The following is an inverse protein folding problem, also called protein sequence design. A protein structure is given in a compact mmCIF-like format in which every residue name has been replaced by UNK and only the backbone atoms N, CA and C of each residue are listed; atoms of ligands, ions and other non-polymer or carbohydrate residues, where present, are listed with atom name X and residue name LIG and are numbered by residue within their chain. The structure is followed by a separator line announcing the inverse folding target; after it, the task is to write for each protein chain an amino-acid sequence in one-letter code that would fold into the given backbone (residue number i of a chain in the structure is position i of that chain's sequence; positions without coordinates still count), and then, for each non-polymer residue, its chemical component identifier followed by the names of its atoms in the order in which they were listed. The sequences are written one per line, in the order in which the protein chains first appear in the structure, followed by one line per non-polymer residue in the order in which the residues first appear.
data_IF_666858309552
#
_entry.id   IF_666858309552
#
_cell.length_a   1.000
_cell.length_b   1.000
_cell.length_c   1.000
_cell.angle_alpha   90.00
_cell.angle_beta   90.00
_cell.angle_gamma   90.00
#
_symmetry.space_group_name_H-M   'P 1'
#
loop_
_entity.id
_entity.type
_entity.pdbx_description
1 polymer ?
#
# COMPACT_ATOMS: atom_id res chain seq x y z
N UNK A 1 -15.52 0.29 10.81
CA UNK A 1 -15.20 1.26 9.86
C UNK A 1 -13.56 0.43 8.61
N UNK A 2 -13.52 1.11 7.63
CA UNK A 2 -12.74 0.80 6.90
C UNK A 2 -12.03 1.75 6.99
N UNK A 3 -10.24 1.27 7.46
CA UNK A 3 -8.89 1.86 7.52
C UNK A 3 -7.98 1.77 6.27
N UNK A 4 -8.69 3.65 5.62
CA UNK A 4 -7.65 3.21 4.17
C UNK A 4 -6.24 4.34 4.76
N UNK A 5 -5.52 3.56 4.78
CA UNK A 5 -3.97 4.03 4.82
C UNK A 5 -3.26 4.33 3.53
N UNK A 6 -3.64 4.94 2.52
CA UNK A 6 -2.85 5.12 1.18
C UNK A 6 -3.53 6.79 1.20
N UNK A 7 -4.39 7.29 1.98
CA UNK A 7 -5.03 8.57 1.01
C UNK A 7 -4.04 9.43 0.90
N UNK A 8 -2.71 9.73 2.24
CA UNK A 8 -2.54 11.53 2.04
C UNK A 8 -0.68 10.38 1.55
N UNK A 9 -0.08 9.34 1.63
CA UNK A 9 1.10 8.87 1.80
C UNK A 9 1.16 7.39 1.32
N UNK A 10 2.28 6.79 0.85
CA UNK A 10 2.62 5.39 0.64
C UNK A 10 2.96 4.62 2.17
N UNK A 11 1.74 4.98 3.09
CA UNK A 11 2.47 4.16 4.48
C UNK A 11 3.16 3.24 4.71
N UNK A 12 2.74 1.78 3.91
CA UNK A 12 3.55 0.52 3.92
C UNK A 12 4.90 0.75 3.57
N UNK A 13 5.08 1.53 2.76
CA UNK A 13 6.65 1.88 2.26
C UNK A 13 7.45 2.80 2.98
N UNK A 14 6.56 3.62 3.51
CA UNK A 14 7.52 5.08 4.08
C UNK A 14 7.30 5.32 5.84
N UNK A 15 6.37 4.74 6.29
CA UNK A 15 5.84 4.64 7.33
C UNK A 15 5.45 3.36 8.25
N UNK A 16 5.63 2.39 7.97
CA UNK A 16 5.55 1.07 8.45
C UNK A 16 5.77 0.80 10.00
N UNK A 17 7.02 1.63 10.78
CA UNK A 17 7.32 1.71 11.83
C UNK A 17 6.38 2.52 12.66
N UNK A 18 6.41 3.94 12.17
CA UNK A 18 5.14 4.25 12.71
C UNK A 18 3.32 3.68 12.89
N UNK A 19 3.11 3.14 11.38
CA UNK A 19 1.73 2.49 11.58
C UNK A 19 1.24 1.15 12.75
N UNK A 20 2.61 0.43 12.39
CA UNK A 20 2.80 -0.70 14.01
C UNK A 20 2.56 0.00 15.17
N UNK A 21 3.40 1.46 15.23
CA UNK A 21 3.04 1.54 16.40
C UNK A 21 1.87 2.04 16.46
N UNK A 22 1.30 3.30 15.85
CA UNK A 22 -0.42 2.90 15.99
C UNK A 22 -1.39 1.80 16.20
N UNK A 23 -1.15 0.67 15.56
CA UNK A 23 -1.90 -0.19 16.04
C UNK A 23 -1.53 -0.14 17.08
N UNK A 24 -0.40 -0.87 17.87
CA UNK A 24 -0.10 -1.41 19.14
C UNK A 24 -0.62 -0.02 20.34
N UNK A 25 -0.80 1.26 19.80
CA UNK A 25 -1.17 2.23 20.62
C UNK A 25 -2.56 2.15 20.44
N UNK A 26 -2.99 1.13 19.87
CA UNK A 26 -4.99 1.37 19.70
C UNK A 26 -5.70 2.71 19.25
N UNK A 27 -4.80 3.51 19.07
CA UNK A 27 -5.47 5.04 18.64
C UNK A 27 -4.61 5.37 17.61
N UNK A 28 -5.22 6.26 16.60
CA UNK A 28 -4.25 7.03 15.72
C UNK A 28 -4.87 8.54 15.99
N UNK A 29 -4.22 9.61 15.56
CA UNK A 29 -4.74 11.55 15.60
C UNK A 29 -4.53 11.61 14.17
N UNK A 30 -5.54 12.27 13.94
CA UNK A 30 -5.38 12.67 12.04
C UNK A 30 -6.02 14.50 12.93
N UNK A 31 -5.39 15.49 12.35
CA UNK A 31 -5.53 16.80 12.08
C UNK A 31 -6.80 16.76 10.74
N UNK A 32 -7.60 17.71 11.11
CA UNK A 32 -9.02 17.68 10.27
C UNK A 32 -7.87 18.73 9.22
N UNK A 33 -8.30 18.49 7.88
CA UNK A 33 -7.86 19.07 6.93
C UNK A 33 -8.36 20.58 6.62
N UNK A 34 -9.28 20.84 7.10
CA UNK A 34 -10.29 22.31 6.91
C UNK A 34 -10.59 22.92 8.38
N UNK A 35 -10.05 21.92 9.22
CA UNK A 35 -9.97 22.78 10.37
C UNK A 35 -8.56 22.49 11.18
N UNK A 36 -7.89 23.06 11.02
CA UNK A 36 -6.05 22.83 11.44
C UNK A 36 -6.42 22.78 13.14
N UNK A 37 -6.50 23.31 13.64
CA UNK A 37 -7.20 23.28 15.36
C UNK A 37 -7.97 22.45 15.50
N UNK A 38 -8.56 21.15 15.19
CA UNK A 38 -8.83 20.33 15.43
C UNK A 38 -8.41 18.97 15.21
N UNK A 39 -7.67 17.64 16.07
CA UNK A 39 -7.45 16.39 16.25
C UNK A 39 -8.49 15.57 16.10
N UNK A 40 -8.96 14.86 15.37
CA UNK A 40 -9.59 14.13 15.68
C UNK A 40 -9.03 12.65 16.09
N UNK A 41 -9.60 12.04 17.43
CA UNK A 41 -8.69 10.37 17.95
C UNK A 41 -10.12 9.49 17.00
N UNK A 42 -9.24 8.41 16.31
CA UNK A 42 -9.74 7.44 15.74
C UNK A 42 -9.01 5.93 16.55
N UNK A 43 -9.93 5.14 16.89
CA UNK A 43 -9.76 3.83 17.68
C UNK A 43 -8.91 2.74 16.46
N UNK A 44 -7.88 2.12 16.49
CA UNK A 44 -7.41 1.32 15.37
C UNK A 44 -7.45 -0.24 16.57
N UNK A 45 -8.97 -0.64 17.20
CA UNK A 45 -8.88 -2.02 17.51
C UNK A 45 -9.92 -2.89 16.90
N UNK A 46 -9.82 -4.24 16.54
CA UNK A 46 -10.68 -4.82 15.23
C UNK A 46 -12.06 -4.98 16.31
N UNK A 47 -12.88 -4.55 17.20
CA UNK A 47 -13.91 -4.41 17.09
C UNK A 47 -14.45 -2.96 16.42
N UNK A 48 -13.73 -2.24 16.34
CA UNK A 48 -14.13 -1.00 15.64
C UNK A 48 -13.66 -0.82 13.89
N UNK A 49 -12.40 -1.45 13.66
CA UNK A 49 -11.81 -1.57 12.16
C UNK A 49 -12.43 -2.82 11.54
N UNK A 50 -13.42 -2.86 10.76
CA UNK A 50 -13.47 -3.96 9.82
C UNK A 50 -12.72 -3.94 8.79
N UNK A 51 -11.43 -3.54 8.66
CA UNK A 51 -10.67 -3.63 7.81
C UNK A 51 -10.03 -2.68 7.48
N UNK A 52 -8.10 -3.05 7.46
CA UNK A 52 -7.34 -2.59 6.71
C UNK A 52 -7.56 -2.58 5.41
N UNK A 53 -7.30 -0.84 5.02
CA UNK A 53 -6.99 -1.25 3.14
C UNK A 53 -5.67 -0.49 2.88
N UNK A 54 -4.76 -0.83 2.13
CA UNK A 54 -3.29 -0.67 1.85
C UNK A 54 -3.52 -0.65 0.60
N UNK A 55 -3.06 0.76 0.32
CA UNK A 55 -2.48 0.89 -1.14
C UNK A 55 -1.04 1.76 -1.33
N UNK A 56 -0.35 0.94 -2.23
CA UNK A 56 1.54 0.96 -1.90
C UNK A 56 2.09 0.54 -3.06
N UNK A 57 3.25 1.04 -3.51
CA UNK A 57 4.22 0.55 -4.27
C UNK A 57 5.19 -0.20 -3.66
N UNK A 58 5.43 -0.29 -2.66
CA UNK A 58 6.09 -1.27 -2.34
C UNK A 58 5.77 -1.48 -0.68
N UNK A 59 5.25 -3.33 -0.87
CA UNK A 59 4.77 -3.64 0.49
C UNK A 59 5.92 -4.36 1.65
N UNK A 60 6.91 -4.39 1.00
CA UNK A 60 8.61 -5.21 1.68
C UNK A 60 8.80 -4.47 3.34
N UNK A 61 8.68 -3.21 3.75
CA UNK A 61 8.91 -3.10 4.90
C UNK A 61 7.67 -3.36 5.84
N UNK A 62 6.81 -3.85 5.42
CA UNK A 62 5.55 -4.09 6.47
C UNK A 62 5.75 -5.91 6.90
N UNK A 63 5.73 -6.56 5.51
CA UNK A 63 6.29 -7.76 5.43
C UNK A 63 6.86 -8.65 6.67
N UNK A 64 7.45 -8.64 7.19
CA UNK A 64 8.53 -9.49 8.30
C UNK A 64 7.22 -9.10 9.60
N UNK A 65 6.63 -8.00 9.82
CA UNK A 65 5.50 -8.13 10.95
C UNK A 65 3.93 -8.01 10.67
N UNK A 66 3.81 -8.76 9.72
CA UNK A 66 2.35 -8.80 9.14
C UNK A 66 1.54 -9.91 10.31
N UNK A 67 2.27 -10.23 10.54
CA UNK A 67 1.68 -10.83 11.69
C UNK A 67 0.78 -10.50 13.28
N UNK A 68 1.50 -9.33 13.22
CA UNK A 68 0.68 -7.70 14.01
C UNK A 68 -0.45 -7.58 13.53
N UNK A 69 -1.10 -7.62 12.51
CA UNK A 69 -1.91 -7.51 11.71
C UNK A 69 -3.08 -8.40 11.51
N UNK A 70 -3.31 -9.64 12.20
CA UNK A 70 -3.80 -11.17 12.15
C UNK A 70 -5.15 -10.63 12.73
N UNK A 71 -5.28 -10.14 13.61
CA UNK A 71 -6.66 -9.82 14.11
C UNK A 71 -7.40 -8.88 13.42
N UNK A 72 -6.77 -8.41 12.29
CA UNK A 72 -7.53 -7.26 11.05
C UNK A 72 -7.84 -8.10 10.04
N UNK A 73 -9.14 -8.05 9.60
CA UNK A 73 -8.97 -7.64 8.30
C UNK A 73 -8.13 -7.05 7.10
N UNK A 74 -7.45 -7.47 6.15
CA UNK A 74 -6.71 -7.05 5.25
C UNK A 74 -7.37 -7.09 4.02
N UNK A 75 -6.58 -5.63 3.47
CA UNK A 75 -6.86 -5.39 1.74
C UNK A 75 -5.65 -4.96 1.04
N UNK A 76 -5.00 -4.85 0.53
CA UNK A 76 -3.55 -4.97 -0.64
C UNK A 76 -4.23 -4.37 -1.86
N UNK A 77 -3.67 -3.15 -2.43
CA UNK A 77 -3.60 -2.65 -3.51
C UNK A 77 -2.07 -2.93 -3.94
N UNK A 78 -1.35 -3.35 -4.32
CA UNK A 78 0.09 -3.25 -4.87
C UNK A 78 -0.38 -2.68 -6.08
N UNK A 79 0.46 -1.34 -6.60
CA UNK A 79 0.78 -0.68 -7.52
C UNK A 79 2.10 -1.20 -8.56
N UNK A 80 1.59 -2.19 -9.27
CA UNK A 80 3.13 -2.21 -10.19
C UNK A 80 3.05 -1.57 -11.66
N UNK A 81 4.11 -0.99 -12.00
CA UNK A 81 3.90 -0.01 -13.25
C UNK A 81 5.36 -0.54 -14.27
N UNK A 82 5.61 -0.46 -15.52
CA UNK A 82 6.63 -0.45 -16.26
C UNK A 82 7.70 0.77 -15.75
N UNK A 83 7.24 1.66 -15.47
CA UNK A 83 8.10 2.87 -15.45
C UNK A 83 9.56 2.78 -14.84
N UNK A 84 10.50 3.03 -15.54
CA UNK A 84 11.81 3.35 -14.70
C UNK A 84 12.29 4.31 -13.52
N UNK A 85 13.44 4.05 -13.61
CA UNK A 85 13.51 5.11 -12.31
C UNK A 85 13.72 6.48 -12.70
N UNK A 86 13.45 7.13 -14.26
CA UNK A 86 13.45 8.43 -14.46
C UNK A 86 12.00 8.60 -14.53
N UNK A 87 11.02 7.91 -14.29
CA UNK A 87 9.50 8.27 -13.66
C UNK A 87 9.00 7.90 -11.94
N UNK A 88 9.89 7.29 -11.45
CA UNK A 88 9.76 6.53 -10.55
C UNK A 88 11.03 6.35 -9.58
N UNK A 89 11.94 6.97 -9.47
CA UNK A 89 12.97 7.07 -8.64
C UNK A 89 13.57 6.15 -7.18
N UNK A 90 11.97 6.41 -6.76
CA UNK A 90 12.39 6.04 -5.31
C UNK A 90 11.65 4.42 -5.70
N UNK A 91 11.15 4.02 -6.15
CA UNK A 91 9.88 2.46 -6.42
C UNK A 91 11.61 1.94 -6.42
N UNK A 92 11.18 0.37 -5.73
CA UNK A 92 12.05 -0.63 -6.06
C UNK A 92 11.94 -1.30 -7.08
N UNK A 93 13.23 -2.10 -7.14
CA UNK A 93 13.31 -2.83 -8.64
C UNK A 93 12.17 -3.63 -9.00
N UNK A 94 11.30 -4.12 -10.33
CA UNK A 94 10.20 -4.41 -10.28
C UNK A 94 10.14 -5.85 -9.86
N UNK A 95 11.26 -7.07 -10.10
CA UNK A 95 11.90 -8.32 -9.56
C UNK A 95 11.38 -8.21 -7.84
N UNK A 96 11.87 -7.35 -7.24
CA UNK A 96 11.82 -7.31 -5.86
C UNK A 96 10.60 -6.47 -5.20
N UNK A 97 9.72 -6.22 -6.20
CA UNK A 97 8.13 -5.58 -5.66
C UNK A 97 7.20 -6.67 -5.98
N UNK A 98 7.74 -7.66 -7.08
CA UNK A 98 6.68 -9.10 -7.38
C UNK A 98 7.08 -9.76 -6.13
N UNK A 99 8.02 -9.86 -6.08
CA UNK A 99 8.78 -11.07 -5.01
C UNK A 99 7.94 -10.73 -3.31
N UNK A 100 7.72 -9.20 -3.15
CA UNK A 100 6.90 -9.03 -2.05
C UNK A 100 5.24 -9.11 -2.00
N UNK A 101 4.41 -9.08 -3.40
CA UNK A 101 3.82 -9.12 -3.81
C UNK A 101 3.47 -10.81 -3.30
N UNK A 102 4.63 -11.91 -3.93
CA UNK A 102 4.10 -13.17 -3.89
C UNK A 102 4.03 -13.57 -2.48
N UNK A 103 5.38 -12.93 -1.71
CA UNK A 103 5.32 -13.26 0.09
C UNK A 103 4.25 -12.56 0.83
N UNK A 104 3.61 -11.33 0.43
CA UNK A 104 2.32 -11.18 0.76
C UNK A 104 1.40 -11.87 0.74
N UNK A 105 0.79 -12.27 -0.55
CA UNK A 105 -0.61 -13.26 -1.14
C UNK A 105 -0.38 -14.64 -0.50
N UNK A 106 1.29 -15.16 -0.06
CA UNK A 106 1.01 -16.26 0.54
C UNK A 106 0.25 -15.72 2.57
N UNK A 107 0.88 -14.56 2.91
CA UNK A 107 0.76 -14.63 4.22
C UNK A 107 -0.80 -14.12 4.54
N UNK A 108 -1.29 -13.41 3.22
CA UNK A 108 -2.72 -12.78 4.01
C UNK A 108 -3.41 -13.42 2.89
N UNK A 109 -3.53 -14.37 2.01
CA UNK A 109 -4.07 -15.10 1.01
C UNK A 109 -4.62 -14.48 -0.08
N UNK A 110 -4.40 -15.00 -1.14
CA UNK A 110 -4.31 -14.22 -3.10
C UNK A 110 -5.99 -13.30 -2.91
N UNK A 111 -7.01 -13.81 -2.68
CA UNK A 111 -8.07 -13.11 -2.52
C UNK A 111 -7.77 -11.41 -2.28
N UNK A 112 -7.16 -11.43 -0.73
CA UNK A 112 -6.69 -10.42 -0.21
C UNK A 112 -5.93 -9.18 -1.17
N UNK A 113 -5.19 -9.24 -1.96
CA UNK A 113 -4.10 -8.76 -2.77
C UNK A 113 -4.66 -8.62 -3.95
N UNK A 114 -4.65 -7.10 -4.30
CA UNK A 114 -4.85 -6.86 -5.80
C UNK A 114 -3.53 -6.07 -6.40
N UNK A 115 -3.59 -6.30 -7.54
CA UNK A 115 -2.58 -5.55 -8.46
C UNK A 115 -2.84 -4.17 -9.14
N UNK A 116 -2.56 -3.41 -9.17
CA UNK A 116 -2.90 -2.05 -10.20
C UNK A 116 -1.45 -1.77 -10.48
N UNK A 117 -2.18 -1.27 -12.09
CA UNK A 117 -1.08 -0.81 -12.82
C UNK A 117 -1.91 0.57 -13.50
N UNK A 118 -1.42 1.73 -12.20
CA UNK A 118 -1.97 2.61 -12.56
C UNK A 118 -0.93 3.67 -12.12
N UNK A 119 -0.98 4.71 -12.36
CA UNK A 119 -1.11 5.67 -13.75
C UNK A 119 -0.60 4.79 -14.78
N UNK A 120 -1.52 5.08 -16.18
CA UNK A 120 -0.77 4.89 -17.47
C UNK A 120 -0.98 6.14 -18.37
N UNK A 121 0.37 6.68 -18.70
CA UNK A 121 0.63 8.00 -20.24
C UNK A 121 1.35 7.46 -20.69
N UNK A 122 0.92 8.44 -22.28
CA UNK A 122 1.46 7.77 -23.41
C UNK A 122 2.80 8.83 -23.66
N UNK A 123 3.69 8.37 -24.10
CA UNK A 123 4.47 9.03 -24.72
C UNK A 123 6.00 7.96 -26.10
N UNK A 124 6.74 8.95 -26.16
CA UNK A 124 7.57 8.03 -27.32
C UNK A 124 8.37 6.95 -26.74
N UNK A 125 8.62 7.04 -25.27
CA UNK A 125 9.20 6.14 -25.20
C UNK A 125 8.35 5.06 -24.41
N UNK A 126 6.93 5.31 -24.16
CA UNK A 126 6.28 4.89 -22.99
C UNK A 126 4.63 4.62 -23.99
N UNK A 127 5.01 4.15 -25.40
CA UNK A 127 3.86 3.82 -26.50
C UNK A 127 3.20 2.67 -26.00
N UNK A 128 2.24 3.10 -26.60
CA UNK A 128 0.76 1.92 -26.14
C UNK A 128 1.06 0.45 -25.97
N UNK A 129 2.22 0.33 -27.49
CA UNK A 129 2.51 -1.51 -27.55
C UNK A 129 3.69 -1.62 -26.63
N UNK A 130 4.24 -0.80 -26.01
CA UNK A 130 5.32 -0.37 -24.58
C UNK A 130 3.97 -1.23 -23.43
N UNK A 131 2.94 -0.31 -23.01
CA UNK A 131 2.38 -0.90 -22.01
C UNK A 131 1.58 -2.41 -22.28
N UNK A 132 0.93 -2.50 -23.43
CA UNK A 132 0.77 -4.14 -23.96
C UNK A 132 1.67 -5.01 -23.42
N UNK A 133 2.79 -5.06 -23.48
CA UNK A 133 3.96 -5.72 -24.01
C UNK A 133 4.34 -6.16 -22.06
N UNK A 134 4.43 -4.90 -21.61
CA UNK A 134 4.59 -4.74 -20.14
C UNK A 134 3.72 -5.29 -19.19
N UNK A 135 2.42 -4.99 -19.86
CA UNK A 135 0.87 -5.80 -18.84
C UNK A 135 1.35 -6.89 -19.03
N UNK A 136 1.29 -7.82 -20.53
CA UNK A 136 1.33 -9.33 -20.45
C UNK A 136 2.89 -10.12 -19.52
N UNK A 137 3.93 -9.19 -19.39
CA UNK A 137 5.04 -9.86 -18.64
C UNK A 137 5.39 -10.04 -17.11
N UNK A 138 3.75 -8.99 -16.60
CA UNK A 138 3.87 -9.18 -15.18
C UNK A 138 2.91 -9.90 -14.82
#
# INVERSE_FOLDING_TARGET
MILNTGFRTDIPAYYSEWFYNRIRAGYVLTRNPYRPEQALKYRLDPEVVDALYFCTKNPQPMLSRLSELNAFRQFWFVTVTPYGQDIEPFVPDKRQVLASIRQLSASVGAKAVGWRYDPVFITERYSLEFHIRSFEKM
#
